data_IF_081962936366
#
_entry.id   IF_081962936366
#
_cell.length_a   1.000
_cell.length_b   1.000
_cell.length_c   1.000
_cell.angle_alpha   90.00
_cell.angle_beta   90.00
_cell.angle_gamma   90.00
#
_symmetry.space_group_name_H-M   'P 1'
#
loop_
_entity.id
_entity.type
_entity.pdbx_description
1 polymer ?
#
# COMPACT_ATOMS: atom_id res chain seq x y z
N UNK A 1 -10.30 -1.12 17.06
CA UNK A 1 -9.95 -0.35 16.50
C UNK A 1 -9.26 -0.37 15.46
N UNK A 2 -9.51 0.60 14.11
CA UNK A 2 -8.39 0.27 12.80
C UNK A 2 -7.52 1.23 13.04
N UNK A 3 -6.48 1.12 12.02
CA UNK A 3 -4.92 1.56 12.34
C UNK A 3 -5.34 3.10 11.98
N UNK A 4 -6.10 3.08 11.00
CA UNK A 4 -6.67 4.54 10.38
C UNK A 4 -7.44 4.77 9.33
N UNK A 5 -8.03 5.66 8.92
CA UNK A 5 -8.65 5.51 7.76
C UNK A 5 -8.36 6.98 6.68
N UNK A 6 -7.98 6.51 5.34
CA UNK A 6 -7.34 7.56 4.60
C UNK A 6 -8.15 7.60 3.63
N UNK A 7 -8.29 8.92 2.72
CA UNK A 7 -8.46 9.38 1.61
C UNK A 7 -7.54 8.82 0.95
N UNK A 8 -7.86 8.23 -0.25
CA UNK A 8 -6.26 7.99 -1.26
C UNK A 8 -7.08 9.04 -2.70
N UNK A 9 -6.56 9.96 -3.54
CA UNK A 9 -6.54 9.79 -4.76
C UNK A 9 -6.56 8.57 -6.04
N UNK A 10 -7.61 8.63 -6.63
CA UNK A 10 -7.74 7.74 -7.51
C UNK A 10 -6.48 6.98 -7.83
N UNK A 11 -6.70 6.06 -8.83
CA UNK A 11 -5.19 5.66 -9.53
C UNK A 11 -4.40 6.19 -10.81
N UNK A 12 -3.71 7.01 -10.20
CA UNK A 12 -3.00 7.94 -11.62
C UNK A 12 -2.14 7.13 -12.34
N UNK A 13 -1.81 7.09 -13.53
CA UNK A 13 -0.48 6.60 -14.28
C UNK A 13 0.03 8.20 -14.92
N UNK A 14 1.47 7.95 -14.57
CA UNK A 14 1.79 8.80 -15.24
C UNK A 14 3.49 8.26 -15.27
N UNK A 15 4.61 9.12 -15.83
CA UNK A 15 5.93 8.94 -15.74
C UNK A 15 6.78 8.56 -14.23
N UNK A 16 6.04 9.09 -13.36
CA UNK A 16 6.30 8.69 -12.01
C UNK A 16 6.04 7.25 -11.20
N UNK A 17 5.55 6.43 -12.25
CA UNK A 17 5.38 5.10 -12.42
C UNK A 17 6.21 4.53 -12.88
N UNK A 18 7.83 4.64 -12.41
CA UNK A 18 8.67 4.26 -13.61
C UNK A 18 9.22 2.58 -13.15
N UNK A 19 8.49 2.09 -12.24
CA UNK A 19 8.37 0.52 -12.23
C UNK A 19 7.93 -0.02 -12.90
N UNK A 20 6.07 0.62 -12.76
CA UNK A 20 4.99 0.14 -13.22
C UNK A 20 5.30 -0.10 -15.14
N UNK A 21 5.70 1.21 -15.60
CA UNK A 21 6.73 1.17 -17.10
C UNK A 21 7.15 -0.06 -16.83
N UNK A 22 7.92 -0.49 -16.42
CA UNK A 22 9.60 -1.36 -16.02
C UNK A 22 8.72 -2.74 -16.28
N UNK A 23 7.45 -2.97 -15.16
CA UNK A 23 7.19 -4.32 -15.19
C UNK A 23 5.94 -4.79 -16.59
N UNK A 24 5.95 -4.04 -17.08
CA UNK A 24 4.44 -3.67 -17.99
C UNK A 24 4.42 -5.24 -18.71
N UNK A 25 3.40 -5.93 -18.80
CA UNK A 25 3.52 -6.78 -19.89
C UNK A 25 3.43 -6.54 -21.18
N UNK A 26 4.64 -7.19 -21.69
CA UNK A 26 4.94 -7.35 -23.29
C UNK A 26 3.13 -7.86 -24.32
N UNK A 27 2.40 -7.23 -24.20
CA UNK A 27 1.19 -7.53 -24.27
C UNK A 27 0.31 -6.50 -25.44
N UNK A 28 1.37 -5.55 -25.88
CA UNK A 28 0.37 -4.89 -26.46
C UNK A 28 -0.82 -4.02 -26.07
N UNK A 29 -0.78 -4.01 -24.68
CA UNK A 29 -2.11 -3.18 -23.87
C UNK A 29 -0.91 -2.42 -22.42
N UNK A 30 -1.76 -1.35 -22.25
CA UNK A 30 -1.08 -0.38 -21.67
C UNK A 30 -2.30 -0.88 -19.81
N UNK A 31 -2.05 -2.04 -19.34
CA UNK A 31 -2.86 -2.55 -17.76
C UNK A 31 -1.60 -1.64 -17.02
N UNK A 32 -2.06 -0.56 -16.35
CA UNK A 32 -1.53 -0.46 -14.70
C UNK A 32 -0.19 0.54 -15.73
N UNK A 33 0.43 1.02 -16.81
CA UNK A 33 1.12 1.12 -16.87
C UNK A 33 1.43 2.58 -16.96
N UNK A 34 2.42 3.07 -16.25
CA UNK A 34 2.34 4.05 -15.05
C UNK A 34 1.83 4.42 -13.95
N UNK A 35 1.44 3.13 -13.58
CA UNK A 35 0.15 3.68 -12.34
C UNK A 35 1.21 3.65 -11.50
N UNK A 36 1.36 4.78 -9.99
CA UNK A 36 2.23 4.73 -9.02
C UNK A 36 2.04 4.56 -7.83
N UNK A 37 0.28 4.82 -7.64
CA UNK A 37 0.69 4.77 -6.43
C UNK A 37 0.82 5.94 -5.12
N UNK A 38 0.49 5.75 -3.91
CA UNK A 38 0.95 6.41 -2.83
C UNK A 38 1.61 5.63 -2.05
N UNK A 39 2.45 6.28 -1.00
CA UNK A 39 3.55 5.70 -0.14
C UNK A 39 2.71 6.37 1.44
N UNK A 40 1.93 5.22 1.82
CA UNK A 40 1.21 5.11 3.15
C UNK A 40 1.55 4.98 4.49
N UNK A 41 1.30 5.42 5.25
CA UNK A 41 2.24 4.85 6.72
C UNK A 41 0.90 5.00 7.42
N UNK A 42 0.91 4.39 8.16
CA UNK A 42 -0.24 3.68 9.63
C UNK A 42 0.32 3.30 10.56
N UNK A 43 0.48 4.08 11.91
CA UNK A 43 0.44 3.41 13.04
C UNK A 43 0.23 2.50 13.86
N UNK A 44 1.00 1.25 14.09
CA UNK A 44 -0.34 0.11 14.34
C UNK A 44 -0.60 0.69 15.72
N UNK A 45 -1.88 0.32 16.33
CA UNK A 45 -2.56 0.48 17.29
C UNK A 45 -1.89 -0.79 18.69
N UNK A 46 -1.38 -0.16 19.72
CA UNK A 46 -1.01 -0.84 21.04
C UNK A 46 -1.50 -1.90 21.03
N UNK A 47 -2.66 -2.41 21.16
CA UNK A 47 -3.37 -3.51 21.13
C UNK A 47 -3.32 -4.14 20.34
N UNK A 48 -3.41 -4.14 18.88
CA UNK A 48 -2.43 -5.05 17.83
C UNK A 48 -1.60 -5.48 17.56
N UNK A 49 -0.96 -5.10 18.81
CA UNK A 49 0.44 -5.06 18.71
C UNK A 49 0.96 -6.01 19.85
N UNK A 50 0.21 -6.11 21.02
CA UNK A 50 -0.15 -7.09 22.30
C UNK A 50 -0.45 -8.36 21.38
N UNK A 51 -1.52 -8.23 20.97
CA UNK A 51 -2.41 -9.31 20.13
C UNK A 51 -1.30 -10.16 18.77
N UNK A 52 -0.63 -9.39 18.21
CA UNK A 52 0.54 -10.14 17.56
C UNK A 52 1.63 -10.20 17.98
N UNK A 53 2.25 -10.23 19.14
CA UNK A 53 3.07 -10.65 19.95
C UNK A 53 2.49 -12.01 20.76
N UNK A 54 0.95 -12.27 21.00
CA UNK A 54 0.70 -13.60 21.79
C UNK A 54 0.30 -14.49 20.42
N UNK A 55 0.21 -14.09 19.57
CA UNK A 55 0.09 -14.96 18.24
C UNK A 55 1.35 -15.58 17.38
N UNK A 56 2.55 -14.55 17.34
CA UNK A 56 3.25 -14.67 16.49
C UNK A 56 2.89 -14.31 15.27
N UNK A 57 1.60 -13.73 15.18
CA UNK A 57 1.23 -13.22 13.66
C UNK A 57 0.41 -11.57 13.66
N UNK A 58 1.06 -10.44 13.09
CA UNK A 58 0.85 -9.30 12.67
C UNK A 58 -0.67 -9.68 11.38
N UNK A 59 -1.73 -9.54 11.35
CA UNK A 59 -2.31 -9.26 10.64
C UNK A 59 -3.29 -8.28 9.98
N UNK A 60 -2.60 -8.00 8.50
CA UNK A 60 -3.13 -6.72 8.15
C UNK A 60 -4.28 -6.39 7.17
N UNK A 61 -5.39 -5.34 7.37
CA UNK A 61 -6.75 -5.85 7.08
C UNK A 61 -6.38 -4.48 6.14
N UNK A 62 -6.77 -4.43 5.09
CA UNK A 62 -7.27 -3.62 4.05
C UNK A 62 -8.46 -3.66 3.49
N UNK A 63 -9.31 -2.93 3.65
CA UNK A 63 -10.44 -2.47 3.12
C UNK A 63 -11.03 -1.53 2.51
N UNK A 64 -11.33 -1.28 1.50
CA UNK A 64 -12.41 0.26 1.05
C UNK A 64 -14.09 -0.24 1.24
N UNK A 65 -14.66 1.21 1.25
CA UNK A 65 -15.62 1.26 1.70
C UNK A 65 -16.85 0.74 0.76
N UNK A 66 -18.06 0.09 1.06
CA UNK A 66 -18.77 -0.48 0.31
C UNK A 66 -19.27 0.65 -0.34
N UNK A 67 -19.94 -0.25 -1.93
CA UNK A 67 -20.28 1.35 -2.72
C UNK A 67 -19.22 2.18 -2.95
N UNK A 68 -18.22 2.16 -3.12
CA UNK A 68 -16.97 3.02 -3.55
C UNK A 68 -17.11 2.28 -4.82
N UNK A 69 -16.86 2.51 -6.33
CA UNK A 69 -16.06 2.20 -7.57
C UNK A 69 -15.06 1.53 -7.24
N UNK A 70 -14.23 0.30 -7.85
CA UNK A 70 -13.33 0.03 -7.83
C UNK A 70 -12.96 -0.76 -6.45
N UNK A 71 -11.25 -0.84 -6.40
CA UNK A 71 -10.94 -1.18 -5.44
C UNK A 71 -9.34 -0.52 -4.58
N UNK A 72 -8.49 -1.63 -3.93
CA UNK A 72 -7.36 -1.25 -3.62
C UNK A 72 -6.19 -2.11 -4.47
N UNK A 73 -5.30 -1.16 -4.81
CA UNK A 73 -4.21 -2.05 -5.41
C UNK A 73 -2.90 -1.76 -4.32
N UNK A 74 -2.15 -2.68 -4.54
CA UNK A 74 -1.46 -2.89 -3.36
C UNK A 74 0.22 -3.27 -4.08
N UNK A 75 1.13 -2.26 -4.36
CA UNK A 75 2.46 -2.24 -5.10
C UNK A 75 3.82 -3.01 -4.06
N UNK A 76 4.30 -3.81 -4.32
CA UNK A 76 5.78 -4.35 -3.64
C UNK A 76 6.78 -3.35 -4.51
N UNK A 77 8.25 -3.83 -4.17
CA UNK A 77 8.93 -3.24 -4.85
C UNK A 77 9.32 -2.74 -6.14
N UNK A 78 8.70 -3.81 -7.20
CA UNK A 78 8.92 -4.16 -8.50
C UNK A 78 7.89 -3.46 -9.23
N UNK A 79 6.86 -2.60 -8.54
CA UNK A 79 5.66 -2.10 -9.06
C UNK A 79 5.13 -0.60 -8.65
N UNK A 80 4.99 0.49 -9.43
CA UNK A 80 4.33 1.65 -9.24
C UNK A 80 5.60 2.58 -8.54
N UNK A 81 5.61 4.06 -7.85
CA UNK A 81 6.71 4.86 -7.66
C UNK A 81 7.60 4.30 -6.97
N UNK A 82 7.58 3.62 -5.73
CA UNK A 82 8.33 3.22 -4.59
C UNK A 82 8.85 2.09 -5.15
N UNK A 83 10.38 1.61 -4.55
CA UNK A 83 10.75 0.22 -4.62
C UNK A 83 10.61 -0.23 -3.31
N UNK A 84 9.53 -0.27 -2.47
CA UNK A 84 9.42 -0.65 -1.37
C UNK A 84 8.58 -2.02 -1.02
N UNK A 85 8.51 -2.94 -0.43
CA UNK A 85 7.63 -3.36 -0.29
C UNK A 85 6.81 -3.28 1.59
N UNK A 86 5.71 -3.26 1.37
CA UNK A 86 4.73 -3.57 2.65
C UNK A 86 5.76 -3.76 4.07
N UNK A 87 6.01 -2.82 4.42
CA UNK A 87 6.85 -3.17 5.98
C UNK A 87 7.14 -2.68 6.89
N UNK A 88 6.97 -3.02 8.06
CA UNK A 88 6.81 -2.58 9.46
C UNK A 88 8.15 -2.00 9.89
N UNK A 89 8.03 -0.99 10.52
CA UNK A 89 9.42 -0.20 10.95
C UNK A 89 9.12 -0.06 12.54
N UNK A 90 9.93 0.15 13.54
CA UNK A 90 10.26 0.69 14.36
C UNK A 90 10.89 1.96 14.54
N UNK A 91 10.20 2.96 14.44
CA UNK A 91 10.74 4.61 14.66
C UNK A 91 10.26 4.71 16.49
N UNK A 92 11.39 5.74 16.47
CA UNK A 92 11.66 6.62 17.76
C UNK A 92 10.55 7.59 17.94
N UNK A 93 9.72 7.57 18.96
CA UNK A 93 8.37 8.48 18.92
C UNK A 93 8.85 9.78 19.23
N UNK A 94 8.41 10.68 18.26
CA UNK A 94 9.03 12.00 18.09
C UNK A 94 8.89 12.57 19.75
N UNK A 95 9.79 13.52 20.25
CA UNK A 95 10.32 14.09 21.23
C UNK A 95 9.13 14.99 21.28
#
# INVERSE_FOLDING_TARGET
LPAGRYELPDDPADHRGILSWHAQLKDRRLREAGSYGYLMQATIPKEALKEAARTGVLVLRLAVEEGLPGGLAVYGAEFGRYPLEPTVVLVEAPR
#
